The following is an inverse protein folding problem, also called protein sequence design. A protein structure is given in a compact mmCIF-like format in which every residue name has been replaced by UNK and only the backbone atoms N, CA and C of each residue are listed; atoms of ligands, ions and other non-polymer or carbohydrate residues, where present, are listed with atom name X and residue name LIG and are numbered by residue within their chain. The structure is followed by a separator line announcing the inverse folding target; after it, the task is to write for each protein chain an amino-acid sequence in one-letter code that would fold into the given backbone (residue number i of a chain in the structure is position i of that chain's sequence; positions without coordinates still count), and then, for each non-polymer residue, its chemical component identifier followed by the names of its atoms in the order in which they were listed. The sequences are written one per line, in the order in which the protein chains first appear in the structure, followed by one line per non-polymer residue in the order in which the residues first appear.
data_IF_102499755461
#
_entry.id   IF_102499755461
#
_cell.length_a   1.000
_cell.length_b   1.000
_cell.length_c   1.000
_cell.angle_alpha   90.00
_cell.angle_beta   90.00
_cell.angle_gamma   90.00
#
_symmetry.space_group_name_H-M   'P 1'
#
loop_
_entity.id
_entity.type
_entity.pdbx_description
1 polymer ?
#
# COMPACT_ATOMS: atom_id res chain seq x y z
N UNK A 1 7.52 -12.45 -5.11
CA UNK A 1 6.34 -12.59 -3.78
C UNK A 1 5.70 -12.56 -3.97
N UNK A 2 4.80 -13.57 -3.11
CA UNK A 2 3.26 -13.63 -3.69
C UNK A 2 2.88 -12.45 -2.30
N UNK A 3 1.81 -11.53 -2.57
CA UNK A 3 1.18 -10.75 -1.05
C UNK A 3 -0.72 -10.97 -1.13
N UNK A 4 -0.79 -10.89 -0.14
CA UNK A 4 -1.84 -11.57 0.43
C UNK A 4 -2.49 -10.18 1.32
N UNK A 5 -3.81 -9.70 1.90
CA UNK A 5 -3.98 -9.09 2.19
C UNK A 5 -4.92 -9.79 3.52
N UNK A 6 -4.70 -9.47 4.55
CA UNK A 6 -5.47 -9.97 5.74
C UNK A 6 -6.81 -8.76 5.89
N UNK A 7 -7.76 -8.57 5.09
CA UNK A 7 -8.60 -7.86 5.34
C UNK A 7 -9.93 -8.10 6.16
N UNK A 8 -10.20 -7.19 7.26
CA UNK A 8 -11.19 -7.21 7.93
C UNK A 8 -12.67 -7.11 7.01
N UNK A 9 -13.00 -8.81 6.62
CA UNK A 9 -13.60 -8.80 5.23
C UNK A 9 -15.02 -8.22 5.96
N UNK A 10 -15.58 -7.03 5.31
CA UNK A 10 -16.99 -6.54 5.34
C UNK A 10 -17.20 -5.65 4.75
N UNK A 11 -16.14 -4.28 4.00
CA UNK A 11 -16.43 -2.79 3.50
C UNK A 11 -16.99 -3.37 1.90
N UNK A 12 -17.81 -3.28 1.56
CA UNK A 12 -17.94 -2.94 -0.07
C UNK A 12 -17.18 -1.67 -0.65
N UNK A 13 -16.16 -1.83 -1.10
CA UNK A 13 -15.01 -0.97 -1.70
C UNK A 13 -15.55 -0.30 -3.30
N UNK A 14 -15.52 0.83 -3.50
CA UNK A 14 -15.53 1.07 -4.60
C UNK A 14 -14.89 0.64 -6.00
N UNK A 15 -15.26 0.42 -6.97
CA UNK A 15 -14.65 -0.47 -8.24
C UNK A 15 -13.15 0.39 -8.57
N UNK A 16 -13.13 1.54 -8.07
CA UNK A 16 -11.80 2.30 -8.35
C UNK A 16 -10.70 1.79 -7.76
N UNK A 17 -10.91 1.60 -6.30
CA UNK A 17 -10.13 0.94 -5.20
C UNK A 17 -9.61 0.29 -5.44
N UNK A 18 -10.81 -1.25 -6.14
CA UNK A 18 -10.35 -2.29 -6.15
C UNK A 18 -9.66 -2.43 -7.20
N UNK A 19 -9.44 -2.01 -8.45
CA UNK A 19 -8.86 -1.72 -9.44
C UNK A 19 -7.34 -1.35 -9.57
N UNK A 20 -6.91 -0.07 -8.43
CA UNK A 20 -5.86 0.36 -7.73
C UNK A 20 -5.06 -1.00 -7.34
N UNK A 21 -6.13 -1.89 -6.27
CA UNK A 21 -5.17 -2.58 -5.59
C UNK A 21 -5.28 -3.98 -6.70
N UNK A 22 -5.92 -4.09 -7.22
CA UNK A 22 -5.47 -5.34 -8.58
C UNK A 22 -4.26 -4.71 -9.12
N UNK A 23 -4.02 -3.43 -9.72
CA UNK A 23 -2.71 -3.15 -10.37
C UNK A 23 -1.89 -3.37 -9.25
N UNK A 24 -1.65 -2.76 -8.21
CA UNK A 24 -0.79 -2.72 -7.17
C UNK A 24 -0.32 -4.22 -6.78
N UNK A 25 -1.09 -5.41 -6.75
CA UNK A 25 -0.65 -6.54 -6.82
C UNK A 25 -0.01 -7.29 -7.90
N UNK A 26 -0.48 -7.27 -9.40
CA UNK A 26 0.15 -7.60 -10.39
C UNK A 26 1.19 -6.49 -10.10
N UNK A 27 1.28 -5.80 -10.33
CA UNK A 27 2.92 -5.19 -10.65
C UNK A 27 3.85 -5.53 -9.54
N UNK A 28 2.82 -5.64 -7.90
CA UNK A 28 4.35 -6.60 -7.91
C UNK A 28 4.19 -7.97 -7.62
N UNK A 29 3.35 -8.76 -8.19
CA UNK A 29 3.79 -10.19 -8.56
C UNK A 29 5.12 -10.10 -10.06
N UNK A 30 4.93 -9.35 -10.69
CA UNK A 30 5.78 -8.86 -11.66
C UNK A 30 6.80 -8.31 -11.40
N UNK A 31 7.00 -7.51 -10.97
CA UNK A 31 7.78 -6.44 -10.88
C UNK A 31 8.53 -5.81 -9.09
N UNK A 32 8.95 -6.78 -8.07
CA UNK A 32 9.64 -6.17 -6.83
C UNK A 32 10.95 -6.20 -6.73
N UNK A 33 11.36 -5.52 -5.80
CA UNK A 33 12.72 -5.90 -5.54
C UNK A 33 12.80 -5.90 -3.96
N UNK A 34 11.96 -6.79 -3.04
CA UNK A 34 11.73 -7.20 -2.21
C UNK A 34 12.58 -8.05 -1.36
N UNK A 35 13.74 -7.74 0.21
CA UNK A 35 14.37 -8.62 0.07
C UNK A 35 14.43 -8.94 1.83
N UNK A 36 14.31 -9.70 2.39
CA UNK A 36 14.13 -9.72 3.76
C UNK A 36 15.57 -9.56 4.39
N UNK A 37 15.86 -9.30 5.52
CA UNK A 37 17.59 -9.46 5.96
C UNK A 37 17.56 -10.77 6.55
N UNK A 38 18.80 -11.34 5.92
CA UNK A 38 19.16 -13.18 7.00
C UNK A 38 18.03 -13.91 6.25
N UNK A 39 17.39 -13.83 5.23
CA UNK A 39 16.67 -14.61 4.56
C UNK A 39 16.50 -14.86 3.52
N UNK A 40 16.66 -15.99 2.53
CA UNK A 40 16.38 -15.53 0.96
C UNK A 40 14.66 -16.09 0.41
N UNK A 41 14.53 -15.41 -0.41
CA UNK A 41 13.11 -15.57 -1.38
C UNK A 41 13.22 -16.85 -1.99
N UNK A 42 12.39 -17.20 -2.91
CA UNK A 42 10.74 -16.70 -2.45
C UNK A 42 9.73 -16.41 -1.22
N UNK A 43 9.02 -15.52 -1.50
CA UNK A 43 8.14 -14.93 0.14
C UNK A 43 6.76 -14.45 -0.41
N UNK A 44 6.03 -14.86 0.56
CA UNK A 44 5.18 -14.71 0.42
C UNK A 44 4.41 -13.36 1.38
N UNK A 45 4.03 -12.61 1.42
CA UNK A 45 3.86 -11.56 1.81
C UNK A 45 2.21 -11.35 2.43
N UNK A 46 2.50 -11.27 4.04
CA UNK A 46 0.84 -11.09 4.19
C UNK A 46 0.88 -9.76 4.83
N UNK A 47 -0.11 -9.20 4.49
CA UNK A 47 -0.11 -7.43 4.95
C UNK A 47 -1.51 -7.41 5.46
N UNK A 48 -1.67 -6.94 7.34
CA UNK A 48 -2.54 -6.99 7.83
C UNK A 48 -2.36 -5.38 8.50
N UNK A 49 -4.02 -5.06 9.39
CA UNK A 49 -3.80 -4.32 10.21
C UNK A 49 -4.15 -4.62 11.87
N UNK A 50 -3.24 -4.96 13.54
CA UNK A 50 -3.79 -5.18 14.33
C UNK A 50 -2.94 -3.70 15.70
N UNK A 51 -4.32 -3.53 16.25
CA UNK A 51 -4.20 -3.03 17.03
C UNK A 51 -3.74 -1.30 17.17
N UNK A 52 -4.24 -0.69 15.81
CA UNK A 52 -3.13 0.35 14.94
C UNK A 52 -2.07 0.17 14.66
N UNK A 53 -2.00 -1.03 14.36
CA UNK A 53 -0.28 -1.39 13.79
C UNK A 53 -0.07 -1.79 12.65
N UNK A 54 0.31 -1.57 11.47
CA UNK A 54 0.62 -2.34 9.68
C UNK A 54 1.40 -3.66 10.58
N UNK A 55 1.32 -4.79 10.04
CA UNK A 55 2.06 -6.46 9.97
C UNK A 55 2.20 -6.04 9.15
N UNK A 56 3.69 -6.56 8.48
CA UNK A 56 3.82 -7.49 7.82
C UNK A 56 5.10 -8.83 8.21
N UNK A 57 3.60 -10.03 7.83
CA UNK A 57 4.02 -11.18 7.92
C UNK A 57 5.09 -11.82 6.76
N UNK A 58 5.98 -11.84 6.67
CA UNK A 58 6.92 -12.26 5.84
C UNK A 58 7.18 -14.10 5.89
N UNK A 59 6.38 -14.95 5.08
CA UNK A 59 6.84 -16.63 5.01
C UNK A 59 7.31 -16.70 3.80
N UNK A 60 7.82 -18.35 4.17
CA UNK A 60 8.54 -18.59 3.01
C UNK A 60 7.56 -19.29 2.21
N UNK A 61 7.81 -20.00 0.78
CA UNK A 61 6.86 -20.44 -0.16
C UNK A 61 6.68 -21.50 0.07
N UNK A 62 6.75 -22.56 1.12
CA UNK A 62 5.90 -23.75 1.78
C UNK A 62 5.07 -23.21 3.08
N UNK A 63 5.04 -21.70 3.27
CA UNK A 63 4.16 -21.23 4.07
C UNK A 63 4.69 -20.92 5.59
N UNK A 64 5.76 -21.32 5.95
CA UNK A 64 6.63 -21.33 7.02
C UNK A 64 7.16 -19.69 7.60
N UNK A 65 6.72 -19.43 8.59
CA UNK A 65 7.17 -18.09 9.01
C UNK A 65 8.17 -17.78 9.67
N UNK A 66 9.06 -16.40 8.08
CA UNK A 66 10.53 -15.67 8.70
C UNK A 66 10.14 -14.95 9.50
N UNK A 67 9.39 -13.98 8.91
CA UNK A 67 9.68 -12.84 10.46
C UNK A 67 8.21 -11.88 9.84
N UNK A 68 7.96 -11.72 11.39
CA UNK A 68 6.85 -10.46 11.70
C UNK A 68 6.96 -9.35 11.87
N UNK A 69 7.45 -8.13 10.93
CA UNK A 69 7.11 -7.22 11.66
C UNK A 69 5.40 -6.32 12.10
N UNK A 70 5.92 -5.49 13.09
CA UNK A 70 4.78 -4.41 13.49
C UNK A 70 5.48 -3.37 13.91
N UNK A 71 4.74 -2.49 12.93
CA UNK A 71 5.17 -1.10 12.23
C UNK A 71 4.13 0.08 12.83
N UNK A 72 4.58 0.81 13.67
CA UNK A 72 3.99 1.97 13.97
C UNK A 72 2.73 2.50 13.04
N UNK A 73 1.14 2.39 12.89
CA UNK A 73 0.44 3.40 11.68
C UNK A 73 0.73 4.77 12.16
N UNK A 74 1.44 5.23 13.20
CA UNK A 74 0.92 6.73 13.35
C UNK A 74 1.63 7.62 12.57
N UNK A 75 3.16 7.53 12.07
CA UNK A 75 3.61 7.99 11.05
C UNK A 75 2.98 8.46 9.95
N UNK A 76 2.24 6.91 9.39
CA UNK A 76 1.64 7.39 8.71
C UNK A 76 0.33 7.89 8.25
N UNK A 77 -0.44 8.23 9.75
CA UNK A 77 -1.56 8.95 9.36
C UNK A 77 -1.91 10.21 8.83
N UNK A 78 -1.00 10.85 8.73
CA UNK A 78 -1.12 11.87 7.64
C UNK A 78 -1.19 11.81 6.50
N UNK A 79 -0.44 11.17 5.97
CA UNK A 79 -0.53 10.76 4.76
C UNK A 79 -1.63 9.99 4.18
N UNK A 80 -2.34 8.78 4.91
CA UNK A 80 -3.02 8.33 4.58
C UNK A 80 -4.65 8.91 4.79
N UNK A 81 -4.80 10.21 5.72
CA UNK A 81 -5.51 10.89 5.58
C UNK A 81 -5.66 11.85 4.41
N UNK A 82 -4.65 12.68 4.37
CA UNK A 82 -4.79 13.40 3.04
C UNK A 82 -4.92 12.66 1.46
N UNK A 83 -4.40 11.32 1.40
CA UNK A 83 -4.49 10.01 0.47
C UNK A 83 -6.62 10.26 0.38
N UNK A 84 -6.90 10.04 1.29
CA UNK A 84 -8.20 9.81 1.00
C UNK A 84 -9.18 11.01 0.87
N UNK A 85 -8.94 12.35 1.02
CA UNK A 85 -9.28 13.70 0.86
C UNK A 85 -9.17 13.71 -0.70
N UNK A 86 -7.53 13.91 -0.81
CA UNK A 86 -7.49 14.11 -2.53
C UNK A 86 -8.55 12.76 -3.21
N UNK A 87 -8.24 11.40 -2.98
CA UNK A 87 -9.66 10.54 -3.43
C UNK A 87 -11.20 11.40 -3.68
N UNK A 88 -11.50 11.65 -2.42
CA UNK A 88 -12.29 12.03 -2.66
C UNK A 88 -12.72 13.06 -3.41
N UNK A 89 -11.92 14.55 -3.73
CA UNK A 89 -11.80 15.58 -4.42
C UNK A 89 -11.66 15.42 -5.89
N UNK A 90 -11.07 14.42 -6.42
CA UNK A 90 -10.55 13.53 -7.74
C UNK A 90 -12.06 13.08 -8.19
N UNK A 91 -13.16 12.09 -7.19
CA UNK A 91 -13.92 12.02 -7.83
C UNK A 91 -15.17 12.62 -7.72
N UNK A 92 -14.95 13.84 -6.58
CA UNK A 92 -16.11 14.76 -7.03
C UNK A 92 -15.89 15.38 -8.50
N UNK A 93 -14.72 15.72 -8.59
CA UNK A 93 -13.65 16.59 -9.76
C UNK A 93 -14.37 15.72 -11.04
N UNK A 94 -14.44 14.61 -11.02
CA UNK A 94 -15.27 13.64 -12.63
C UNK A 94 -16.37 13.46 -12.61
N UNK A 95 -17.05 13.76 -11.07
CA UNK A 95 -18.69 13.80 -11.39
C UNK A 95 -19.00 14.75 -11.77
N UNK A 96 -18.32 15.89 -11.18
CA UNK A 96 -18.70 17.19 -11.99
C UNK A 96 -18.54 17.75 -12.97
N UNK A 97 -18.03 16.93 -13.80
CA UNK A 97 -16.98 17.11 -15.14
C UNK A 97 -16.28 18.35 -15.34
N UNK A 98 -15.16 18.25 -14.41
CA UNK A 98 -13.86 19.15 -13.99
C UNK A 98 -13.44 18.91 -15.69
N UNK A 99 -12.59 20.16 -15.54
CA UNK A 99 -11.48 20.21 -17.15
C UNK A 99 -10.53 19.00 -16.71
N UNK A 100 -9.97 18.47 -18.14
CA UNK A 100 -9.06 17.36 -17.30
C UNK A 100 -7.72 18.06 -17.24
N UNK A 101 -7.68 19.21 -17.07
CA UNK A 101 -6.52 19.50 -16.34
C UNK A 101 -6.85 19.42 -14.76
N UNK A 102 -7.92 20.16 -14.27
CA UNK A 102 -8.01 20.19 -13.11
C UNK A 102 -7.97 18.58 -12.56
N UNK A 103 -8.67 17.82 -13.04
CA UNK A 103 -8.65 16.41 -13.08
C UNK A 103 -7.06 15.71 -12.95
N UNK A 104 -6.44 16.04 -13.79
CA UNK A 104 -4.65 15.90 -13.49
C UNK A 104 -4.69 16.75 -12.93
N UNK A 105 -4.08 17.59 -12.42
CA UNK A 105 -3.84 18.26 -11.19
C UNK A 105 -3.77 17.84 -10.00
N UNK A 106 -5.17 17.05 -9.25
CA UNK A 106 -5.97 16.33 -8.73
C UNK A 106 -4.86 14.56 -8.20
N UNK A 107 -4.84 14.40 -9.74
CA UNK A 107 -4.40 12.73 -9.94
C UNK A 107 -2.66 13.23 -9.56
N UNK A 108 -2.31 14.32 -9.51
CA UNK A 108 -0.07 14.34 -9.43
C UNK A 108 -0.32 14.07 -8.05
N UNK A 109 -1.32 14.96 -7.29
CA UNK A 109 -1.36 15.01 -5.78
C UNK A 109 -1.45 13.72 -5.06
N UNK A 110 -2.49 12.78 -5.69
CA UNK A 110 -3.13 11.75 -5.38
C UNK A 110 -1.73 11.00 -5.21
N UNK A 111 -0.69 10.87 -6.17
CA UNK A 111 0.67 9.98 -6.84
C UNK A 111 1.68 10.81 -5.91
N UNK A 112 1.32 11.86 -5.30
CA UNK A 112 2.72 12.49 -5.00
C UNK A 112 2.83 11.47 -3.35
N UNK A 113 1.13 12.08 -2.78
CA UNK A 113 1.33 11.01 -1.75
C UNK A 113 2.14 9.59 -1.60
N UNK A 114 1.27 8.81 -2.89
CA UNK A 114 1.83 7.50 -2.62
C UNK A 114 3.57 7.77 -2.79
N UNK A 115 4.13 8.16 -3.05
CA UNK A 115 5.45 8.34 -3.41
C UNK A 115 5.66 8.85 -1.78
N UNK A 116 4.91 9.91 -1.40
CA UNK A 116 5.61 9.82 0.08
C UNK A 116 5.91 8.95 1.23
N UNK A 117 4.52 8.14 0.81
CA UNK A 117 4.27 7.12 1.74
C UNK A 117 5.20 6.17 1.70
N UNK A 118 5.69 5.65 0.26
CA UNK A 118 6.69 4.84 -0.18
C UNK A 118 7.87 5.24 0.26
N UNK A 119 8.67 6.56 -0.05
CA UNK A 119 9.27 7.06 0.82
C UNK A 119 9.43 6.28 2.26
N UNK A 120 8.67 7.20 3.39
CA UNK A 120 8.64 6.65 4.64
C UNK A 120 8.58 5.15 5.10
N UNK A 121 7.95 4.36 4.19
CA UNK A 121 8.16 2.90 4.46
C UNK A 121 9.36 2.21 4.18
N UNK A 122 10.17 2.61 2.93
CA UNK A 122 11.34 2.49 2.67
C UNK A 122 12.36 3.24 3.76
N UNK A 123 12.16 3.79 4.97
CA UNK A 123 12.64 4.10 6.11
C UNK A 123 12.76 3.22 6.98
N UNK A 124 11.31 3.08 7.35
CA UNK A 124 10.69 2.17 8.57
C UNK A 124 11.43 0.87 8.20
N UNK A 125 11.50 0.35 6.91
CA UNK A 125 11.65 -0.62 6.88
C UNK A 125 13.37 -0.92 6.97
N UNK A 126 13.88 -0.04 7.05
CA UNK A 126 15.86 0.24 6.49
C UNK A 126 16.12 -0.96 7.74
N UNK A 127 17.12 -1.44 7.42
CA UNK A 127 18.27 -2.78 7.88
C UNK A 127 17.29 -4.30 8.06
N UNK A 128 15.63 -4.30 7.65
CA UNK A 128 14.95 -5.24 8.26
C UNK A 128 14.60 -6.06 6.96
N UNK A 129 13.90 -4.88 5.89
CA UNK A 129 13.36 -5.24 4.26
C UNK A 129 13.60 -4.80 3.67
N UNK A 130 14.94 -4.40 2.51
CA UNK A 130 15.04 -4.04 1.44
C UNK A 130 13.88 -3.70 0.12
N UNK A 131 14.04 -2.74 -0.45
CA UNK A 131 12.42 -2.35 -1.27
C UNK A 131 13.36 -1.15 -1.95
N UNK A 132 12.89 -1.37 -3.58
CA UNK A 132 13.45 0.12 -4.34
C UNK A 132 11.66 0.78 -3.58
N UNK A 133 11.95 1.94 -4.16
CA UNK A 133 10.52 2.96 -4.41
C UNK A 133 9.52 2.51 -5.20
N UNK A 134 9.91 1.94 -6.48
CA UNK A 134 8.56 1.55 -6.93
C UNK A 134 7.85 0.37 -6.20
N UNK A 135 8.37 -0.67 -5.30
CA UNK A 135 7.66 -1.57 -4.77
C UNK A 135 7.47 -0.82 -3.35
N UNK A 136 8.15 -0.15 -2.54
CA UNK A 136 7.71 0.98 -1.44
C UNK A 136 5.99 1.41 -2.03
N UNK A 137 6.01 2.16 -3.03
CA UNK A 137 4.97 2.68 -3.52
C UNK A 137 3.55 2.11 -4.15
N UNK A 138 3.87 0.46 -4.62
CA UNK A 138 2.64 -0.13 -4.25
C UNK A 138 2.72 -0.77 -3.09
N UNK A 139 3.48 -1.01 -2.53
CA UNK A 139 2.89 -1.75 -0.98
C UNK A 139 2.24 -0.38 -0.18
N UNK A 140 2.63 0.90 -0.37
CA UNK A 140 1.80 1.93 0.28
C UNK A 140 0.67 2.00 -0.17
N UNK A 141 0.32 1.57 -1.37
CA UNK A 141 -1.37 1.53 -2.71
C UNK A 141 -1.92 0.30 -1.41
N UNK A 142 -1.52 -0.93 -1.38
CA UNK A 142 -2.17 -1.72 -0.43
C UNK A 142 -2.36 -1.25 0.82
N UNK A 143 -1.20 -0.45 1.45
CA UNK A 143 -1.34 -0.36 2.81
C UNK A 143 -2.50 0.77 3.19
N UNK A 144 -2.80 2.00 1.76
CA UNK A 144 -4.06 2.25 2.04
C UNK A 144 -5.33 1.87 1.78
N UNK A 145 -5.18 0.82 1.44
CA UNK A 145 -6.55 0.13 0.84
C UNK A 145 -6.92 -0.42 2.34
N UNK A 146 -6.23 -1.34 3.25
CA UNK A 146 -6.01 -1.71 4.58
C UNK A 146 -6.91 -0.85 5.34
N UNK A 147 -6.39 0.67 5.00
CA UNK A 147 -7.10 1.84 5.68
C UNK A 147 -8.39 1.91 5.75
N UNK A 148 -8.93 1.67 4.70
CA UNK A 148 -9.99 2.07 4.60
C UNK A 148 -11.22 1.06 5.44
N UNK A 149 -11.65 2.28 5.67
CA UNK A 149 -13.14 2.19 7.08
C UNK A 149 -14.25 1.60 6.19
N UNK A 150 -15.21 1.24 5.73
CA UNK A 150 -16.55 1.55 5.45
C UNK A 150 -17.47 2.42 5.72
#
# INVERSE_FOLDING_TARGET
MDVRLDEVTLVRRRPEVEHERAVAIFDLLEENRFRLNGARGPYVLHLSLEDARLVLDVRSEDGRPLHRFLLSTKPFRRIIKDYFMVCESYYGAIKSGASPSRIESIDMGRRGLHNEGGDLLVERLAGKIEIDHDTARRLFTLICVLHIRG
#
